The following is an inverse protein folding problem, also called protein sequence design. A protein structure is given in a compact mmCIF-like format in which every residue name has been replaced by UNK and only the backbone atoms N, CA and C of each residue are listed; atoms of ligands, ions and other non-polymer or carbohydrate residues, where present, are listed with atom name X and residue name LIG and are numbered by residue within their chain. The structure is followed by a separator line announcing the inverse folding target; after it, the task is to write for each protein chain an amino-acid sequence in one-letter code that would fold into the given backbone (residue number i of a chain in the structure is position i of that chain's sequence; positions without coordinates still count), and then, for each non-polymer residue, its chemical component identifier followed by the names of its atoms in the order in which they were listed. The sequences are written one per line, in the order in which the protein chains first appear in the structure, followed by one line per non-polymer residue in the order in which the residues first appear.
data_IF_272281421025
#
_entry.id   IF_272281421025
#
_cell.length_a   1.000
_cell.length_b   1.000
_cell.length_c   1.000
_cell.angle_alpha   90.00
_cell.angle_beta   90.00
_cell.angle_gamma   90.00
#
_symmetry.space_group_name_H-M   'P 1'
#
loop_
_entity.id
_entity.type
_entity.pdbx_description
1 polymer ?
#
# COMPACT_ATOMS: atom_id res chain seq x y z
N UNK A 1 6.20 -17.70 13.31
CA UNK A 1 5.28 -17.24 12.34
C UNK A 1 4.86 -15.54 12.18
N UNK A 2 5.08 -14.83 13.39
CA UNK A 2 4.57 -13.59 13.68
C UNK A 2 6.29 -12.53 13.20
N UNK A 3 7.23 -12.98 13.68
CA UNK A 3 8.65 -12.14 13.23
C UNK A 3 9.10 -12.45 11.86
N UNK A 4 8.53 -13.30 10.80
CA UNK A 4 9.20 -13.22 9.47
C UNK A 4 8.18 -12.03 8.75
N UNK A 5 6.61 -11.98 8.97
CA UNK A 5 6.32 -10.97 8.34
C UNK A 5 6.35 -9.72 8.66
N UNK A 6 6.57 -9.10 10.07
CA UNK A 6 7.18 -8.07 10.30
C UNK A 6 8.69 -7.44 10.08
N UNK A 7 9.64 -8.46 9.68
CA UNK A 7 10.73 -8.32 9.23
C UNK A 7 10.61 -8.11 7.47
N UNK A 8 9.95 -8.89 6.88
CA UNK A 8 9.27 -8.34 5.43
C UNK A 8 8.69 -7.26 5.14
N UNK A 9 7.58 -6.48 6.39
CA UNK A 9 7.22 -5.15 6.36
C UNK A 9 7.80 -3.87 6.16
N UNK A 10 9.15 -4.23 7.27
CA UNK A 10 10.44 -3.66 7.72
C UNK A 10 11.08 -3.28 6.57
N UNK A 11 11.14 -4.21 5.29
CA UNK A 11 12.32 -4.09 4.38
C UNK A 11 11.39 -3.37 3.16
N UNK A 12 10.18 -3.70 2.90
CA UNK A 12 9.15 -3.17 2.31
C UNK A 12 9.30 -1.46 2.49
N UNK A 13 9.11 -1.17 3.87
CA UNK A 13 8.81 -0.15 3.99
C UNK A 13 9.79 1.08 3.51
N UNK A 14 11.42 0.22 3.95
CA UNK A 14 12.52 0.86 3.55
C UNK A 14 13.11 0.53 1.89
N UNK A 15 12.29 0.53 1.47
CA UNK A 15 12.54 0.07 0.18
C UNK A 15 13.00 1.72 -0.72
N UNK A 16 13.84 2.07 -1.16
CA UNK A 16 14.45 2.19 -2.59
C UNK A 16 15.02 1.92 -3.59
N UNK A 17 14.24 0.73 -4.51
CA UNK A 17 14.60 0.28 -5.39
C UNK A 17 14.91 0.91 -6.53
N UNK A 18 13.79 1.90 -6.96
CA UNK A 18 13.69 2.86 -8.08
C UNK A 18 13.76 4.23 -7.54
N UNK A 19 14.63 4.59 -6.94
CA UNK A 19 14.69 5.34 -6.45
C UNK A 19 15.24 6.43 -7.69
N UNK A 20 16.06 6.04 -8.63
CA UNK A 20 16.88 6.84 -9.66
C UNK A 20 16.33 6.40 -10.74
N UNK A 21 15.02 6.04 -11.05
CA UNK A 21 14.11 5.98 -12.19
C UNK A 21 13.17 6.92 -11.36
N UNK A 22 12.62 7.72 -10.94
CA UNK A 22 11.27 8.15 -10.64
C UNK A 22 11.55 9.96 -10.56
N UNK A 23 10.19 10.57 -10.92
CA UNK A 23 10.53 11.97 -10.81
C UNK A 23 10.52 12.32 -9.25
N UNK A 24 9.69 11.15 -8.23
CA UNK A 24 9.25 11.11 -6.93
C UNK A 24 9.94 10.47 -6.06
N UNK A 25 10.77 10.97 -5.29
CA UNK A 25 10.76 9.55 -4.07
C UNK A 25 9.74 8.93 -4.42
N UNK A 26 10.28 7.55 -3.62
CA UNK A 26 9.47 6.36 -3.50
C UNK A 26 8.80 5.87 -2.44
N UNK A 27 7.69 5.96 -2.29
CA UNK A 27 6.81 6.07 -0.79
C UNK A 27 6.10 4.77 -0.66
N UNK A 28 6.47 3.73 -0.54
CA UNK A 28 5.92 2.46 -0.07
C UNK A 28 4.10 2.29 0.30
N UNK A 29 3.37 1.82 -0.28
CA UNK A 29 2.09 2.01 0.55
C UNK A 29 1.45 0.72 0.57
N UNK A 30 1.28 0.51 1.30
CA UNK A 30 0.25 -0.62 1.95
C UNK A 30 -0.11 -1.26 3.35
N UNK A 31 -1.35 -1.96 3.46
CA UNK A 31 -1.90 -1.96 4.81
C UNK A 31 -2.00 -3.61 4.47
N UNK A 32 -1.30 -4.28 6.12
CA UNK A 32 -1.38 -5.90 5.83
C UNK A 32 -1.70 -5.95 7.40
N UNK A 33 -2.45 -7.12 8.02
CA UNK A 33 -2.87 -7.61 8.87
C UNK A 33 -2.74 -9.41 8.67
N UNK A 34 -2.19 -9.93 9.75
CA UNK A 34 -1.91 -11.99 9.87
C UNK A 34 -3.62 -12.10 9.51
N UNK A 35 -4.75 -11.28 10.61
CA UNK A 35 -5.95 -11.57 10.92
C UNK A 35 -6.55 -11.36 9.19
N UNK A 36 -6.11 -10.07 8.18
CA UNK A 36 -6.91 -9.93 6.91
C UNK A 36 -6.96 -11.39 6.33
N UNK A 37 -9.03 -11.68 5.94
CA UNK A 37 -9.26 -12.63 5.44
C UNK A 37 -9.25 -12.30 3.63
N UNK A 38 -9.49 -10.67 3.09
CA UNK A 38 -9.65 -10.50 1.97
C UNK A 38 -8.37 -10.07 1.43
N UNK A 39 -7.48 -9.77 0.19
CA UNK A 39 -6.50 -9.40 0.26
C UNK A 39 -6.89 -8.55 -1.22
N UNK A 40 -7.12 -7.45 -1.26
CA UNK A 40 -6.89 -6.36 -2.29
C UNK A 40 -5.66 -5.39 -2.83
N UNK A 41 -5.53 -6.32 -4.55
CA UNK A 41 -4.49 -5.83 -5.20
C UNK A 41 -4.79 -4.76 -6.20
N UNK A 42 -4.08 -3.18 -5.95
CA UNK A 42 -4.66 -2.42 -7.16
C UNK A 42 -3.20 -2.43 -7.84
N UNK A 43 -3.49 -1.43 -8.26
CA UNK A 43 -1.81 -0.91 -9.82
C UNK A 43 -1.00 -0.12 -9.54
N UNK A 44 -1.24 0.87 -8.53
CA UNK A 44 -0.64 1.55 -8.13
C UNK A 44 -0.99 2.64 -7.29
N UNK A 45 -0.64 3.51 -6.23
CA UNK A 45 -1.01 4.84 -5.48
C UNK A 45 -1.24 5.57 -6.46
N UNK A 46 -2.44 6.27 -6.36
CA UNK A 46 -3.01 7.90 -6.83
C UNK A 46 -2.26 8.39 -5.95
N UNK A 47 -1.89 10.11 -6.57
CA UNK A 47 -1.41 11.48 -6.15
C UNK A 47 -2.60 11.60 -4.04
N UNK A 48 -3.57 11.14 -4.28
CA UNK A 48 -4.22 11.31 -2.36
C UNK A 48 -3.41 10.00 -1.87
N UNK A 49 -3.65 9.29 -2.25
CA UNK A 49 -2.81 7.60 -1.31
C UNK A 49 -1.30 7.83 -1.24
N UNK A 50 -0.69 8.76 -2.25
CA UNK A 50 0.69 8.96 -2.48
C UNK A 50 1.32 10.22 -1.39
N UNK A 51 0.21 11.18 -1.12
CA UNK A 51 0.27 12.12 -0.20
C UNK A 51 -0.52 11.84 1.60
N UNK A 52 -1.09 10.77 1.46
CA UNK A 52 -1.83 10.92 2.80
C UNK A 52 -1.38 9.55 3.29
N UNK A 53 -0.66 8.42 2.49
CA UNK A 53 -0.13 7.27 2.70
C UNK A 53 -1.00 5.87 3.28
N UNK A 54 -2.12 6.07 3.12
CA UNK A 54 -3.39 5.73 3.07
C UNK A 54 -3.78 4.99 1.50
N UNK A 55 -3.90 3.58 1.53
CA UNK A 55 -4.46 2.98 0.35
C UNK A 55 -5.97 3.19 0.15
N UNK A 56 -6.39 3.59 -1.31
CA UNK A 56 -8.11 3.80 -1.27
C UNK A 56 -8.56 4.68 -0.54
N UNK A 57 -7.89 5.43 0.11
CA UNK A 57 -8.80 6.76 0.78
C UNK A 57 -8.96 7.52 -0.71
N UNK A 58 -9.46 7.57 -1.19
CA UNK A 58 -10.00 8.22 -2.58
C UNK A 58 -11.18 8.05 -3.22
N UNK A 59 -11.87 8.43 -4.10
CA UNK A 59 -13.45 8.43 -4.29
C UNK A 59 -13.57 6.69 -5.32
N UNK A 60 -12.34 6.67 -5.83
CA UNK A 60 -12.53 5.11 -6.56
C UNK A 60 -12.28 4.04 -5.06
N UNK A 61 -11.61 4.34 -4.17
CA UNK A 61 -11.49 3.35 -2.82
C UNK A 61 -12.66 3.51 -2.29
N UNK A 62 -14.05 4.45 -2.38
CA UNK A 62 -15.11 4.88 -2.20
C UNK A 62 -15.92 3.58 -2.93
N UNK A 63 -15.78 4.08 -3.73
CA UNK A 63 -17.08 3.23 -4.98
C UNK A 63 -16.40 1.57 -4.58
N UNK A 64 -15.43 1.37 -4.55
CA UNK A 64 -14.15 -0.17 -4.21
C UNK A 64 -15.62 -0.50 -3.01
N UNK A 65 -15.52 0.00 -1.87
CA UNK A 65 -16.00 -0.39 -1.02
C UNK A 65 -17.38 -0.64 -0.87
N UNK A 66 -18.31 0.34 -1.59
CA UNK A 66 -19.80 0.14 -2.13
C UNK A 66 -20.01 -1.09 -2.88
N UNK A 67 -18.93 -1.57 -3.92
CA UNK A 67 -19.14 -2.86 -4.55
C UNK A 67 -18.81 -4.29 -3.52
N UNK A 68 -17.86 -3.94 -2.26
CA UNK A 68 -18.10 -4.99 -1.80
C UNK A 68 -18.55 -5.73 -0.44
N UNK A 69 -19.65 -4.77 -0.57
CA UNK A 69 -21.01 -4.52 0.75
C UNK A 69 -20.92 -4.41 1.87
#
# INVERSE_FOLDING_TARGET
MSGDLQSVLSQMRACRLCEGEMERKPNPIFQLSPSARILIVGQAPGNLADTTAVPFNDPSGDRLRDWMG
#
